data_IF_574793301129
#
_entry.id   IF_574793301129
#
_cell.length_a   1.000
_cell.length_b   1.000
_cell.length_c   1.000
_cell.angle_alpha   90.00
_cell.angle_beta   90.00
_cell.angle_gamma   90.00
#
_symmetry.space_group_name_H-M   'P 1'
#
loop_
_entity.id
_entity.type
_entity.pdbx_description
1 polymer ?
#
# COMPACT_ATOMS: atom_id res chain seq x y z
N UNK A 1 11.70 20.36 -67.62
CA UNK A 1 11.82 21.32 -68.32
C UNK A 1 11.14 22.62 -68.31
N UNK A 2 11.06 23.32 -67.67
CA UNK A 2 10.17 24.95 -68.12
C UNK A 2 8.80 25.15 -68.49
N UNK A 3 7.95 26.38 -68.33
CA UNK A 3 6.99 26.88 -68.60
C UNK A 3 5.58 26.66 -67.87
N UNK A 4 5.34 27.23 -67.32
CA UNK A 4 5.31 29.13 -66.61
C UNK A 4 4.34 29.89 -67.73
N UNK A 5 2.91 30.14 -67.23
CA UNK A 5 2.12 31.08 -67.76
C UNK A 5 1.02 31.19 -67.71
N UNK A 6 0.45 31.95 -66.77
CA UNK A 6 -0.45 32.96 -66.54
C UNK A 6 -0.75 33.53 -65.13
N UNK A 7 -0.20 34.43 -64.62
CA UNK A 7 -0.11 35.89 -64.81
C UNK A 7 -1.56 36.73 -64.61
N UNK A 8 -1.44 37.30 -63.21
CA UNK A 8 -1.38 38.58 -63.28
C UNK A 8 -3.39 38.77 -62.43
N UNK A 9 -3.49 39.49 -60.95
CA UNK A 9 -4.13 40.65 -60.63
C UNK A 9 -4.19 40.73 -59.05
N UNK A 10 -3.69 41.45 -58.16
CA UNK A 10 -3.37 42.75 -57.90
C UNK A 10 -1.97 42.70 -56.68
N UNK A 11 -1.23 43.27 -56.62
CA UNK A 11 -0.72 44.82 -56.05
C UNK A 11 -1.50 45.42 -55.04
N UNK A 12 -0.93 46.26 -54.25
CA UNK A 12 0.15 46.93 -54.07
C UNK A 12 1.37 46.68 -52.49
N UNK A 13 2.30 46.56 -52.44
CA UNK A 13 3.17 48.00 -52.62
C UNK A 13 2.94 48.29 -50.62
N UNK A 14 3.85 47.96 -49.61
CA UNK A 14 4.57 49.14 -49.13
C UNK A 14 5.57 48.68 -48.38
N UNK A 15 7.02 49.05 -48.27
CA UNK A 15 8.26 48.61 -47.16
C UNK A 15 8.54 49.41 -46.02
N UNK A 16 8.82 48.93 -45.13
CA UNK A 16 10.13 49.76 -44.21
C UNK A 16 10.55 48.83 -42.77
N UNK A 17 11.96 48.72 -42.79
CA UNK A 17 13.31 48.28 -41.99
C UNK A 17 12.52 49.34 -40.66
N UNK A 18 12.61 48.26 -39.58
CA UNK A 18 12.82 49.58 -38.17
C UNK A 18 13.05 48.27 -36.92
N UNK A 19 14.30 48.28 -36.81
CA UNK A 19 14.70 47.40 -35.87
C UNK A 19 14.58 48.97 -34.30
N UNK A 20 14.19 48.47 -33.75
CA UNK A 20 14.62 48.98 -32.28
C UNK A 20 14.23 47.59 -30.97
N UNK A 21 15.45 47.60 -30.25
CA UNK A 21 15.92 46.64 -29.11
C UNK A 21 15.38 47.24 -27.76
N UNK A 22 14.91 45.98 -26.65
CA UNK A 22 15.45 46.50 -25.17
C UNK A 22 14.02 46.77 -24.66
N UNK A 23 13.43 46.02 -23.60
CA UNK A 23 12.57 46.29 -22.47
C UNK A 23 11.31 45.88 -22.07
N UNK A 24 10.87 45.08 -21.77
CA UNK A 24 9.26 45.78 -21.00
C UNK A 24 9.29 44.50 -20.33
N UNK A 25 8.90 44.46 -18.73
CA UNK A 25 8.11 43.70 -17.70
C UNK A 25 8.20 42.09 -17.70
N UNK A 26 8.60 41.60 -16.63
CA UNK A 26 8.29 40.41 -15.98
C UNK A 26 6.80 40.68 -15.83
N UNK A 27 5.58 39.83 -16.21
CA UNK A 27 4.71 39.29 -15.54
C UNK A 27 4.53 37.96 -15.30
N UNK A 28 3.58 37.64 -14.32
CA UNK A 28 4.01 36.20 -13.52
C UNK A 28 2.97 35.24 -14.72
N UNK A 29 3.58 33.92 -15.01
CA UNK A 29 3.19 32.93 -15.44
C UNK A 29 1.48 32.61 -14.78
N UNK A 30 0.73 33.22 -15.84
CA UNK A 30 -1.23 32.39 -15.38
C UNK A 30 -0.89 30.87 -15.82
N UNK A 31 -1.15 30.45 -14.77
CA UNK A 31 -1.37 29.06 -14.86
C UNK A 31 -2.82 29.02 -16.20
N UNK A 32 -2.07 28.00 -17.22
CA UNK A 32 -3.23 27.78 -18.22
C UNK A 32 -4.23 26.26 -17.78
N UNK A 33 -4.72 26.51 -17.00
CA UNK A 33 -5.98 25.58 -16.49
C UNK A 33 -6.77 25.17 -17.29
N UNK A 34 -6.50 24.00 -18.17
CA UNK A 34 -7.49 23.35 -19.18
C UNK A 34 -8.28 22.46 -18.33
N UNK A 35 -9.60 22.76 -18.37
CA UNK A 35 -10.35 21.96 -17.71
C UNK A 35 -10.49 20.61 -18.05
N UNK A 36 -9.57 20.04 -17.04
CA UNK A 36 -9.79 18.39 -17.16
C UNK A 36 -11.14 18.08 -16.46
N UNK A 37 -11.72 17.62 -17.18
CA UNK A 37 -13.33 16.95 -16.95
C UNK A 37 -13.10 15.96 -15.80
N UNK A 38 -13.24 16.77 -14.42
CA UNK A 38 -13.18 15.88 -13.10
C UNK A 38 -14.85 15.68 -12.54
N UNK A 39 -14.65 14.34 -12.48
CA UNK A 39 -15.97 13.87 -12.56
C UNK A 39 -16.49 13.98 -10.79
N UNK A 40 -15.45 14.90 -9.92
CA UNK A 40 -15.89 14.45 -8.59
C UNK A 40 -15.86 15.99 -8.24
N UNK A 41 -16.02 17.21 -8.99
CA UNK A 41 -16.94 18.29 -8.56
C UNK A 41 -18.14 18.60 -7.45
N UNK A 42 -18.96 17.17 -7.06
CA UNK A 42 -20.31 17.47 -7.01
C UNK A 42 -20.44 16.54 -5.38
N UNK A 43 -19.20 15.69 -4.94
CA UNK A 43 -19.81 14.85 -4.10
C UNK A 43 -19.30 14.78 -2.59
N UNK A 44 -19.71 15.65 -1.87
CA UNK A 44 -19.93 16.07 -0.58
C UNK A 44 -21.30 15.00 -0.42
N UNK A 45 -20.76 13.80 -0.46
CA UNK A 45 -22.15 13.00 -0.35
C UNK A 45 -21.81 13.09 1.15
N UNK A 46 -22.77 13.00 2.30
CA UNK A 46 -22.64 12.93 3.61
C UNK A 46 -22.37 11.70 4.24
N UNK A 47 -20.91 11.70 4.07
CA UNK A 47 -19.71 10.92 4.91
C UNK A 47 -20.37 10.22 6.48
N UNK A 48 -20.89 9.08 6.69
CA UNK A 48 -21.25 8.56 7.84
C UNK A 48 -20.16 7.86 8.36
N UNK A 49 -19.29 8.79 9.13
CA UNK A 49 -18.12 8.20 10.12
C UNK A 49 -18.84 6.95 11.22
N UNK A 50 -18.73 5.85 10.45
CA UNK A 50 -19.36 4.61 10.87
C UNK A 50 -18.41 3.15 11.49
N UNK A 51 -17.20 3.65 11.48
CA UNK A 51 -16.52 2.34 11.66
C UNK A 51 -15.35 2.52 13.20
N UNK A 52 -15.03 4.04 13.34
CA UNK A 52 -14.49 4.19 14.67
C UNK A 52 -14.78 4.86 15.67
N UNK A 53 -16.07 4.70 16.07
CA UNK A 53 -16.88 5.33 17.24
C UNK A 53 -16.19 5.45 18.63
N UNK A 54 -15.09 4.55 18.61
CA UNK A 54 -14.10 4.67 20.00
C UNK A 54 -12.81 5.35 19.60
N UNK A 55 -12.24 6.40 18.36
CA UNK A 55 -11.16 6.88 18.08
C UNK A 55 -11.67 8.30 19.34
N UNK A 56 -10.59 8.51 20.14
CA UNK A 56 -11.05 9.90 20.57
C UNK A 56 -10.78 11.15 19.03
N UNK A 57 -11.66 11.81 18.70
CA UNK A 57 -11.32 12.57 17.98
C UNK A 57 -9.82 13.49 18.04
N UNK A 58 -8.76 12.87 17.16
CA UNK A 58 -7.82 13.83 16.93
C UNK A 58 -7.67 15.10 17.04
N UNK A 59 -6.85 15.74 17.39
CA UNK A 59 -6.23 17.24 17.31
C UNK A 59 -4.87 17.24 16.39
N UNK A 60 -4.42 16.12 15.48
CA UNK A 60 -3.08 16.50 15.44
C UNK A 60 -2.97 16.66 14.12
N UNK A 61 -1.83 15.97 13.10
CA UNK A 61 -2.01 16.16 11.75
C UNK A 61 -1.37 15.18 10.71
N UNK A 62 -2.05 15.22 10.03
CA UNK A 62 -1.48 13.88 8.40
C UNK A 62 -0.73 14.68 7.95
N UNK A 63 0.10 14.48 7.70
CA UNK A 63 1.21 14.66 6.29
C UNK A 63 0.89 13.80 4.66
N UNK A 64 0.18 14.35 3.97
CA UNK A 64 0.37 13.84 2.52
C UNK A 64 1.48 14.21 1.50
N UNK A 65 2.01 13.08 0.56
CA UNK A 65 2.30 13.70 -0.60
C UNK A 65 1.35 14.42 -2.08
N UNK A 66 1.77 15.18 -2.31
CA UNK A 66 0.61 16.11 -2.67
C UNK A 66 0.97 15.63 -4.59
N UNK A 67 2.04 14.81 -4.27
CA UNK A 67 1.99 13.84 -5.94
C UNK A 67 0.73 12.63 -5.71
N UNK A 68 0.50 12.34 -4.38
CA UNK A 68 0.12 10.91 -4.27
C UNK A 68 -1.19 10.63 -4.87
N UNK A 69 -2.19 11.68 -4.83
CA UNK A 69 -3.75 12.18 -4.17
C UNK A 69 -3.87 12.66 -5.36
N UNK A 70 -5.46 13.04 -5.74
CA UNK A 70 -5.80 13.50 -6.33
C UNK A 70 -6.42 14.55 -5.93
N UNK A 71 -6.39 15.98 -5.99
CA UNK A 71 -7.51 16.97 -5.45
C UNK A 71 -6.90 17.33 -4.25
N UNK A 72 -5.32 17.01 -3.70
CA UNK A 72 -4.78 17.79 -2.75
C UNK A 72 -5.73 18.02 -1.25
N UNK A 73 -5.65 18.82 -0.84
CA UNK A 73 -6.56 18.74 0.99
C UNK A 73 -8.33 18.04 0.24
N UNK A 74 -8.48 18.09 -0.91
CA UNK A 74 -9.99 17.60 -1.24
C UNK A 74 -9.71 16.16 -1.69
N UNK A 75 -8.57 15.43 -1.70
CA UNK A 75 -8.51 13.90 -1.91
C UNK A 75 -9.57 13.12 -0.87
N UNK A 76 -10.04 12.26 -1.46
CA UNK A 76 -10.68 11.43 -0.62
C UNK A 76 -9.64 11.34 0.99
N UNK A 77 -8.58 10.66 0.80
CA UNK A 77 -7.34 10.33 1.94
C UNK A 77 -7.52 11.56 2.57
N UNK A 78 -7.42 13.19 2.26
CA UNK A 78 -7.37 13.94 3.21
C UNK A 78 -8.68 14.16 3.72
N UNK A 79 -9.93 13.78 3.00
CA UNK A 79 -11.63 14.00 3.88
C UNK A 79 -11.82 12.98 5.24
N UNK A 80 -10.75 11.55 4.56
CA UNK A 80 -10.86 10.43 5.64
C UNK A 80 -10.61 11.20 7.04
N UNK A 81 -9.06 11.81 6.55
CA UNK A 81 -8.22 12.80 8.38
C UNK A 81 -9.09 13.33 8.82
N UNK A 82 -9.87 14.87 7.99
CA UNK A 82 -10.20 15.82 8.20
C UNK A 82 -11.89 15.10 9.15
N UNK A 83 -12.20 14.50 8.64
CA UNK A 83 -13.39 14.09 9.38
C UNK A 83 -13.18 12.78 10.70
N UNK A 84 -12.19 12.40 10.69
CA UNK A 84 -11.87 11.88 11.89
C UNK A 84 -11.18 13.34 12.97
N UNK A 85 -11.36 14.50 12.36
CA UNK A 85 -11.12 15.83 13.59
C UNK A 85 -9.35 16.02 12.95
N UNK A 86 -8.56 15.46 12.11
CA UNK A 86 -7.34 15.77 11.93
C UNK A 86 -7.06 16.77 10.72
N UNK A 87 -5.90 17.58 11.52
CA UNK A 87 -5.70 18.54 10.34
C UNK A 87 -4.50 18.23 9.01
N UNK A 88 -4.74 18.75 7.79
CA UNK A 88 -4.07 17.67 6.72
C UNK A 88 -3.09 18.94 6.18
N UNK A 89 -1.79 18.31 6.13
CA UNK A 89 -0.54 19.18 5.61
C UNK A 89 -0.24 18.47 4.27
N UNK A 90 -0.23 19.06 2.97
CA UNK A 90 -0.25 18.70 1.63
C UNK A 90 1.08 19.13 1.45
N UNK A 91 2.32 18.00 1.69
CA UNK A 91 3.44 18.00 0.90
C UNK A 91 4.15 17.66 -0.18
N UNK A 92 5.03 19.15 -0.78
CA UNK A 92 5.39 19.14 -2.18
C UNK A 92 6.51 17.86 -2.02
N UNK A 93 6.81 17.38 -3.26
CA UNK A 93 8.42 16.87 -3.36
C UNK A 93 9.22 16.98 -2.80
N UNK A 94 9.55 18.24 -3.04
CA UNK A 94 10.73 19.29 -2.97
C UNK A 94 10.50 19.29 -1.19
N UNK A 95 9.66 19.41 -0.17
CA UNK A 95 9.58 19.56 1.01
C UNK A 95 9.70 18.15 1.49
N UNK A 96 9.17 17.23 0.79
CA UNK A 96 8.92 16.04 1.35
C UNK A 96 10.34 15.60 1.34
N UNK A 97 11.19 15.67 0.21
CA UNK A 97 12.96 14.98 -0.27
C UNK A 97 13.46 16.23 0.83
N UNK A 98 13.17 17.25 1.34
CA UNK A 98 14.36 17.95 2.39
C UNK A 98 13.88 17.56 3.85
N UNK A 99 13.17 16.66 4.08
CA UNK A 99 12.36 16.21 5.37
C UNK A 99 13.16 14.97 6.02
N UNK A 100 13.11 15.63 7.59
CA UNK A 100 14.01 14.90 8.58
C UNK A 100 13.51 13.82 9.16
N UNK A 101 13.86 12.71 9.56
CA UNK A 101 13.01 11.08 10.43
C UNK A 101 12.15 12.09 11.26
N UNK A 102 12.78 13.47 12.04
CA UNK A 102 12.04 14.08 13.35
C UNK A 102 10.81 14.74 12.84
N UNK A 103 10.91 15.67 11.34
CA UNK A 103 9.98 16.56 11.10
C UNK A 103 8.74 15.52 10.13
N UNK A 104 8.80 13.91 9.79
CA UNK A 104 8.16 12.91 9.56
C UNK A 104 7.33 12.68 10.59
N UNK A 105 8.40 11.98 12.08
CA UNK A 105 7.83 12.07 13.39
C UNK A 105 6.63 12.61 14.15
N UNK A 106 6.65 13.85 13.75
CA UNK A 106 6.20 14.90 14.04
C UNK A 106 3.94 14.38 13.62
N UNK A 107 3.90 13.86 12.72
CA UNK A 107 2.61 13.47 11.82
C UNK A 107 2.17 12.18 12.98
N UNK A 108 0.88 12.24 12.82
CA UNK A 108 0.14 11.08 13.48
C UNK A 108 0.13 10.15 12.52
N UNK A 109 -0.28 10.47 11.00
CA UNK A 109 0.06 9.86 10.18
C UNK A 109 0.70 9.92 8.89
N UNK A 110 1.34 9.23 8.26
CA UNK A 110 2.05 9.31 6.49
C UNK A 110 0.75 9.24 5.78
N UNK A 111 0.36 9.68 4.73
CA UNK A 111 -0.14 9.12 3.62
C UNK A 111 0.38 9.03 1.81
N UNK A 112 0.58 8.09 1.53
CA UNK A 112 0.77 8.07 -0.28
C UNK A 112 -0.39 7.30 -0.97
N UNK A 113 -1.26 8.15 -1.54
CA UNK A 113 -2.99 7.75 -2.00
C UNK A 113 -2.39 7.05 -3.23
N UNK A 114 -3.57 7.38 -3.93
CA UNK A 114 -3.61 6.52 -5.47
C UNK A 114 -3.42 7.72 -6.43
N UNK A 115 -2.99 8.37 -6.88
CA UNK A 115 -3.73 9.56 -7.50
C UNK A 115 -4.02 8.90 -9.40
N UNK A 116 -5.38 8.61 -9.18
CA UNK A 116 -5.96 8.35 -10.19
C UNK A 116 -5.28 7.77 -11.98
N UNK A 117 -5.08 6.75 -12.04
CA UNK A 117 -3.79 6.52 -12.52
C UNK A 117 -4.48 6.82 -14.43
N UNK A 118 -3.98 8.25 -14.83
CA UNK A 118 -4.67 8.63 -15.99
C UNK A 118 -3.31 8.89 -16.73
N UNK A 119 -1.53 8.73 -16.52
CA UNK A 119 -0.34 9.56 -17.11
C UNK A 119 0.74 8.31 -17.20
N UNK A 120 1.22 8.44 -18.20
CA UNK A 120 2.44 6.97 -18.43
C UNK A 120 3.30 8.12 -18.02
N UNK A 121 4.53 7.96 -16.90
CA UNK A 121 5.66 8.85 -16.87
C UNK A 121 6.06 9.32 -15.78
N UNK A 122 5.27 9.71 -14.69
CA UNK A 122 5.92 10.33 -13.35
C UNK A 122 5.74 9.71 -12.16
N UNK A 123 6.97 8.65 -12.01
CA UNK A 123 6.95 8.52 -10.81
C UNK A 123 6.12 9.30 -9.28
N UNK A 124 4.36 9.13 -9.05
CA UNK A 124 4.09 9.83 -8.34
C UNK A 124 4.43 9.72 -6.88
N UNK A 125 4.87 8.51 -6.88
CA UNK A 125 6.31 8.14 -5.40
C UNK A 125 7.30 8.56 -5.27
N UNK A 126 7.96 9.27 -6.27
CA UNK A 126 9.13 9.51 -5.95
C UNK A 126 10.37 10.15 -5.40
N UNK A 127 9.24 11.08 -4.56
CA UNK A 127 10.18 12.06 -3.78
C UNK A 127 10.20 10.83 -2.28
N UNK A 128 8.90 10.02 -2.22
CA UNK A 128 9.23 8.87 -0.77
C UNK A 128 9.69 8.15 -1.34
N UNK A 129 10.07 7.30 -2.32
CA UNK A 129 10.76 6.22 -3.13
C UNK A 129 12.52 6.99 -2.55
N UNK A 130 12.96 7.98 -3.00
CA UNK A 130 14.38 8.52 -2.84
C UNK A 130 14.51 9.01 -1.37
N UNK A 131 13.85 9.18 -0.60
CA UNK A 131 13.95 9.62 0.99
C UNK A 131 13.18 8.04 1.67
N UNK A 132 13.28 6.79 0.72
CA UNK A 132 12.36 6.06 1.85
C UNK A 132 12.93 5.48 3.10
N UNK A 133 14.02 5.69 3.07
CA UNK A 133 14.82 5.33 4.28
C UNK A 133 14.59 6.17 5.65
N UNK A 134 14.41 7.58 5.10
CA UNK A 134 13.98 8.56 6.22
C UNK A 134 12.88 8.93 6.57
N UNK A 135 11.89 8.58 5.97
CA UNK A 135 10.16 9.14 5.87
C UNK A 135 10.07 7.53 6.88
N UNK A 136 10.22 6.11 6.25
CA UNK A 136 10.06 5.26 6.95
C UNK A 136 10.45 4.61 8.53
N UNK A 137 11.25 5.35 8.36
CA UNK A 137 12.22 5.62 10.26
C UNK A 137 11.43 5.70 11.09
N UNK A 138 10.67 6.89 10.36
CA UNK A 138 9.77 7.54 11.22
C UNK A 138 8.42 6.71 11.75
N UNK A 139 7.51 5.57 11.13
CA UNK A 139 6.56 5.75 11.16
C UNK A 139 6.84 4.17 12.28
N UNK A 140 6.37 4.71 13.07
CA UNK A 140 6.36 3.49 14.47
C UNK A 140 5.11 2.64 14.56
N UNK A 141 4.08 3.36 14.47
CA UNK A 141 2.49 3.05 14.54
C UNK A 141 1.96 2.28 13.35
N UNK A 142 0.69 1.67 13.23
CA UNK A 142 0.22 1.32 12.35
C UNK A 142 0.70 1.48 10.73
N UNK A 143 0.48 0.22 9.77
CA UNK A 143 0.57 0.48 8.51
C UNK A 143 -0.26 -0.12 8.20
N UNK A 144 -0.56 0.31 6.63
CA UNK A 144 -2.07 -0.33 6.01
C UNK A 144 -0.94 -0.14 4.63
N UNK A 145 -1.07 -1.33 3.57
CA UNK A 145 -0.27 -0.87 2.24
C UNK A 145 -1.62 -1.65 1.09
N UNK A 146 -2.43 -0.84 -0.02
CA UNK A 146 -3.10 -1.53 -0.51
C UNK A 146 -2.80 -1.38 -1.61
N UNK A 147 -3.19 -2.73 -2.42
CA UNK A 147 -2.73 -2.43 -4.23
C UNK A 147 -4.04 -2.27 -4.98
N UNK A 148 -4.61 -1.52 -4.59
CA UNK A 148 -6.20 -1.30 -5.64
C UNK A 148 -6.32 0.01 -5.86
N UNK A 149 -6.81 0.80 -6.40
CA UNK A 149 -7.12 1.86 -6.78
C UNK A 149 -8.48 2.89 -6.47
N UNK A 150 -8.49 2.82 -4.90
CA UNK A 150 -10.00 3.21 -4.25
C UNK A 150 -10.23 4.30 -4.43
N UNK A 151 -9.36 5.59 -5.10
CA UNK A 151 -9.79 6.63 -5.32
C UNK A 151 -10.29 7.03 -6.57
N UNK A 152 -9.76 5.98 -7.55
CA UNK A 152 -10.60 5.95 -9.03
C UNK A 152 -12.29 5.66 -8.83
N UNK A 153 -12.33 4.80 -8.02
CA UNK A 153 -13.53 3.88 -7.81
C UNK A 153 -14.34 5.13 -6.73
N UNK A 154 -13.61 5.89 -5.65
CA UNK A 154 -14.42 6.44 -4.66
C UNK A 154 -15.56 7.24 -4.99
N UNK A 155 -15.87 7.14 -6.19
CA UNK A 155 -17.21 7.75 -6.91
C UNK A 155 -18.20 7.01 -7.28
N UNK A 156 -17.68 5.69 -7.39
CA UNK A 156 -18.74 4.54 -7.89
C UNK A 156 -19.01 3.31 -7.04
N UNK A 157 -18.10 3.51 -5.85
CA UNK A 157 -18.23 1.67 -5.26
C UNK A 157 -17.73 2.19 -3.77
N UNK A 158 -19.11 1.92 -2.99
CA UNK A 158 -18.87 1.88 -1.66
C UNK A 158 -17.99 1.36 -0.99
N UNK A 159 -17.83 -0.08 -1.68
CA UNK A 159 -16.40 -0.85 -0.68
C UNK A 159 -15.21 0.40 -0.77
N UNK A 160 -14.86 0.81 -2.07
CA UNK A 160 -13.85 2.10 -2.07
C UNK A 160 -14.16 2.80 -0.96
N UNK A 161 -14.87 3.38 -0.81
CA UNK A 161 -14.91 5.07 0.32
C UNK A 161 -14.48 4.16 1.65
N UNK A 162 -15.42 3.08 1.65
CA UNK A 162 -15.08 2.39 2.89
C UNK A 162 -13.55 1.73 3.80
N UNK A 163 -12.78 1.63 2.51
CA UNK A 163 -11.57 1.09 2.69
C UNK A 163 -10.58 1.93 2.26
N UNK A 164 -10.85 3.64 2.13
CA UNK A 164 -9.96 4.65 2.26
C UNK A 164 -10.24 5.20 3.68
N UNK A 165 -11.20 5.09 3.76
CA UNK A 165 -12.17 5.30 5.32
C UNK A 165 -11.23 4.80 6.81
N UNK A 166 -11.63 3.25 6.46
CA UNK A 166 -11.07 2.43 7.47
C UNK A 166 -9.83 2.12 7.67
N UNK A 167 -9.05 2.47 5.97
CA UNK A 167 -7.21 2.25 5.96
C UNK A 167 -6.77 3.73 6.93
N UNK A 168 -7.22 4.73 6.54
CA UNK A 168 -6.86 5.82 7.16
C UNK A 168 -7.20 6.28 8.89
N UNK A 169 -8.26 6.14 9.07
CA UNK A 169 -8.62 5.79 10.56
C UNK A 169 -7.43 4.56 11.05
N UNK A 170 -7.29 3.48 10.81
CA UNK A 170 -6.02 2.34 11.25
C UNK A 170 -4.68 2.68 11.02
N UNK A 171 -4.29 3.68 9.76
CA UNK A 171 -3.30 4.36 10.40
C UNK A 171 -3.06 5.36 11.59
N UNK A 172 -3.93 5.86 12.07
CA UNK A 172 -4.22 6.98 12.92
C UNK A 172 -4.34 5.99 13.97
N UNK A 173 -4.90 5.10 14.18
CA UNK A 173 -5.15 4.18 15.58
C UNK A 173 -4.24 3.88 16.29
N UNK A 174 -3.21 3.97 16.81
CA UNK A 174 -2.17 3.90 17.50
C UNK A 174 -1.06 4.89 18.43
N UNK A 175 0.11 4.47 18.64
CA UNK A 175 1.22 5.18 19.16
C UNK A 175 2.32 5.98 18.30
N UNK A 176 2.54 6.58 18.10
CA UNK A 176 3.48 7.46 16.82
C UNK A 176 2.75 7.45 15.59
N UNK A 177 3.66 7.64 14.87
CA UNK A 177 3.15 7.83 13.04
C UNK A 177 2.93 6.62 12.54
N UNK A 178 1.80 6.43 11.93
CA UNK A 178 1.49 5.36 11.06
C UNK A 178 1.32 5.56 9.45
N UNK A 179 1.03 4.96 8.91
CA UNK A 179 1.06 5.07 7.53
C UNK A 179 0.07 4.55 6.93
N UNK A 180 -0.78 5.25 5.77
CA UNK A 180 -1.74 4.85 4.75
C UNK A 180 -1.18 4.64 3.15
N UNK A 181 -0.80 3.54 2.54
CA UNK A 181 0.02 3.52 1.84
C UNK A 181 -1.08 2.59 0.30
N UNK A 182 -1.67 3.64 -0.41
CA UNK A 182 -2.51 2.67 -1.58
C UNK A 182 -1.27 3.23 -2.85
N UNK A 183 -1.14 1.89 -3.57
CA UNK A 183 0.92 1.44 -4.52
C UNK A 183 -0.30 1.36 -6.33
N UNK A 184 -1.75 1.41 -6.36
CA UNK A 184 -2.32 0.93 -7.17
C UNK A 184 -1.65 1.83 -8.48
N UNK A 185 -1.59 2.82 -8.52
CA UNK A 185 -1.02 3.56 -9.53
C UNK A 185 0.51 3.37 -9.99
N UNK A 186 1.26 2.98 -8.77
CA UNK A 186 2.54 3.07 -9.08
C UNK A 186 3.49 1.69 -9.73
N UNK A 187 2.57 0.81 -9.57
CA UNK A 187 2.79 -0.40 -9.79
C UNK A 187 1.93 -1.45 -10.78
N UNK A 188 0.67 -1.08 -10.96
CA UNK A 188 0.10 -1.41 -12.26
C UNK A 188 0.52 -1.79 -13.27
N UNK A 189 1.57 -1.49 -14.29
CA UNK A 189 2.48 -1.84 -14.94
C UNK A 189 3.02 -2.85 -14.55
N UNK A 190 3.59 -3.21 -13.30
CA UNK A 190 4.73 -3.65 -12.97
C UNK A 190 5.06 -5.17 -13.59
N UNK A 191 6.08 -5.80 -13.76
CA UNK A 191 6.58 -6.96 -14.27
C UNK A 191 6.38 -8.34 -12.71
N UNK A 192 6.48 -9.12 -13.02
CA UNK A 192 6.42 -10.48 -11.53
C UNK A 192 7.55 -9.87 -11.01
N UNK A 193 7.17 -10.18 -9.81
CA UNK A 193 8.66 -9.94 -8.88
C UNK A 193 9.54 -8.73 -8.64
N UNK A 194 8.72 -7.20 -9.69
CA UNK A 194 8.72 -6.14 -9.18
C UNK A 194 9.59 -5.67 -8.13
N UNK A 195 10.64 -5.35 -7.80
CA UNK A 195 10.92 -4.71 -6.22
C UNK A 195 9.83 -3.16 -5.89
N UNK A 196 9.87 -2.86 -4.48
CA UNK A 196 8.96 -1.88 -4.27
C UNK A 196 9.63 -0.79 -3.42
N UNK A 197 10.58 -0.01 -4.23
CA UNK A 197 11.33 1.18 -3.46
C UNK A 197 10.89 1.92 -2.40
N UNK A 198 9.78 2.24 -2.87
CA UNK A 198 8.75 3.31 -1.75
C UNK A 198 8.56 2.45 -0.28
N UNK A 199 8.56 1.36 0.01
CA UNK A 199 8.86 0.53 1.12
C UNK A 199 9.79 -0.40 1.67
N UNK A 200 10.82 0.18 1.29
CA UNK A 200 11.85 -0.43 1.50
C UNK A 200 12.40 -0.68 3.05
N UNK A 201 12.04 0.29 3.70
CA UNK A 201 12.16 1.11 4.98
C UNK A 201 11.49 -0.12 5.76
N UNK A 202 10.16 -0.45 5.36
CA UNK A 202 9.79 -1.69 5.85
C UNK A 202 10.15 -3.05 5.91
N UNK A 203 10.84 -3.19 4.92
CA UNK A 203 11.46 -4.65 4.67
C UNK A 203 11.50 -4.71 3.54
N UNK A 204 11.78 -5.68 2.86
CA UNK A 204 11.62 -6.25 0.90
C UNK A 204 10.62 -6.50 0.71
N UNK A 205 10.17 -6.14 -0.26
CA UNK A 205 8.50 -6.16 -0.75
C UNK A 205 8.62 -6.19 -2.80
N UNK A 206 7.58 -7.53 -2.82
CA UNK A 206 8.26 -7.22 -4.37
C UNK A 206 6.54 -7.63 -4.58
N UNK A 207 6.03 -7.07 -5.90
CA UNK A 207 4.51 -7.20 -6.67
C UNK A 207 4.35 -7.66 -7.94
N UNK A 208 3.65 -7.70 -8.41
CA UNK A 208 3.12 -7.83 -9.86
C UNK A 208 1.86 -7.10 -10.54
N UNK A 209 1.76 -6.55 -11.21
CA UNK A 209 0.77 -5.49 -11.13
C UNK A 209 -0.38 -6.07 -12.41
N UNK A 210 -1.65 -5.85 -12.30
CA UNK A 210 -2.57 -5.84 -12.97
C UNK A 210 -2.46 -6.07 -14.87
N UNK A 211 -1.84 -5.13 -15.40
CA UNK A 211 -0.78 -5.00 -16.53
C UNK A 211 -0.48 -6.65 -16.67
N UNK A 212 -0.19 -7.35 -15.93
CA UNK A 212 0.26 -8.93 -15.99
C UNK A 212 -0.55 -9.70 -15.93
N UNK A 213 -1.77 -9.26 -14.49
CA UNK A 213 -2.27 -10.70 -14.28
C UNK A 213 -3.62 -10.79 -15.19
N UNK A 214 -3.88 -9.71 -15.93
CA UNK A 214 -5.32 -9.22 -16.50
C UNK A 214 -5.96 -8.27 -15.61
N UNK A 215 -6.44 -8.28 -14.46
CA UNK A 215 -7.12 -7.77 -13.63
C UNK A 215 -7.98 -8.63 -12.87
N UNK A 216 -7.76 -8.67 -11.41
CA UNK A 216 -8.18 -9.52 -10.19
C UNK A 216 -9.56 -8.80 -9.86
N UNK A 217 -10.59 -9.38 -9.78
CA UNK A 217 -11.63 -9.12 -9.26
C UNK A 217 -12.59 -9.79 -8.17
N UNK A 218 -12.52 -11.20 -7.93
CA UNK A 218 -12.46 -12.16 -6.95
C UNK A 218 -11.95 -12.05 -5.46
N UNK A 219 -12.50 -11.41 -4.68
CA UNK A 219 -11.86 -10.70 -3.60
C UNK A 219 -11.98 -11.28 -2.58
N UNK A 220 -11.36 -11.88 -1.30
CA UNK A 220 -11.75 -12.78 -0.32
C UNK A 220 -10.80 -11.80 1.09
N UNK A 221 -11.64 -11.64 1.93
CA UNK A 221 -11.64 -11.06 3.02
C UNK A 221 -10.58 -12.38 4.25
N UNK A 222 -9.06 -12.19 4.22
CA UNK A 222 -8.87 -13.14 4.84
C UNK A 222 -8.76 -13.69 6.88
N UNK A 223 -8.84 -12.15 6.95
CA UNK A 223 -8.86 -11.95 8.49
C UNK A 223 -9.88 -11.06 8.82
N UNK A 224 -10.29 -11.62 10.10
CA UNK A 224 -11.14 -9.91 10.60
C UNK A 224 -10.15 -8.95 11.24
N UNK A 225 -10.47 -7.91 10.85
CA UNK A 225 -9.24 -6.74 11.19
C UNK A 225 -10.32 -5.20 11.17
N UNK A 226 -9.28 -4.56 12.34
CA UNK A 226 -10.00 -2.86 12.23
C UNK A 226 -10.43 -2.16 11.04
N UNK A 227 -9.27 -2.52 10.05
CA UNK A 227 -9.34 -1.62 8.70
C UNK A 227 -10.09 -2.14 7.76
N UNK A 228 -10.82 -3.29 7.99
CA UNK A 228 -11.63 -3.73 7.38
C UNK A 228 -13.28 -3.95 7.90
N UNK A 229 -13.32 -2.97 8.96
CA UNK A 229 -14.27 -3.14 9.26
C UNK A 229 -15.58 -2.33 8.49
N UNK A 230 -17.20 -3.58 8.43
CA UNK A 230 -18.34 -3.12 7.35
C UNK A 230 -17.52 -3.52 5.84
N UNK A 231 -16.46 -4.18 5.66
CA UNK A 231 -15.89 -4.34 3.90
C UNK A 231 -16.36 -5.84 4.51
N UNK A 232 -16.64 -6.32 2.85
CA UNK A 232 -17.20 -7.77 2.81
C UNK A 232 -16.18 -8.23 1.07
N UNK A 233 -16.07 -9.36 0.84
CA UNK A 233 -15.68 -9.70 -0.06
C UNK A 233 -16.56 -9.01 -1.09
N UNK A 234 -17.54 -9.28 -1.33
CA UNK A 234 -18.19 -8.64 -2.23
C UNK A 234 -18.37 -7.29 -2.87
N UNK A 235 -18.48 -6.28 -1.45
CA UNK A 235 -17.86 -4.96 -1.43
C UNK A 235 -16.57 -4.69 -2.33
N UNK A 236 -15.47 -5.27 -2.02
CA UNK A 236 -14.00 -5.51 -2.37
C UNK A 236 -13.85 -6.08 -4.03
N UNK A 237 -15.14 -6.36 -4.54
CA UNK A 237 -15.25 -7.36 -5.40
C UNK A 237 -15.51 -6.36 -7.08
N UNK A 238 -15.45 -6.98 -8.07
CA UNK A 238 -15.80 -6.79 -9.90
C UNK A 238 -16.32 -5.12 -9.84
N UNK A 239 -14.70 -4.24 -9.32
CA UNK A 239 -14.62 -3.11 -9.93
C UNK A 239 -14.86 -2.76 -11.21
N UNK A 240 -14.83 -4.26 -11.87
CA UNK A 240 -13.78 -3.73 -13.41
C UNK A 240 -12.35 -3.31 -13.46
N UNK A 241 -11.55 -4.06 -12.39
CA UNK A 241 -10.36 -4.05 -12.22
C UNK A 241 -10.23 -3.99 -10.24
N UNK A 242 -10.73 -4.71 -9.71
CA UNK A 242 -10.31 -4.65 -8.09
C UNK A 242 -9.48 -4.63 -7.46
N UNK A 243 -8.50 -5.46 -8.19
CA UNK A 243 -6.60 -5.91 -7.64
C UNK A 243 -5.95 -5.23 -8.71
N UNK A 244 -5.22 -4.36 -8.63
CA UNK A 244 -4.33 -3.29 -9.10
C UNK A 244 -2.73 -3.83 -9.39
N UNK A 245 -2.72 -4.47 -8.22
CA UNK A 245 -1.50 -5.22 -7.83
C UNK A 245 -1.16 -6.12 -6.52
N UNK A 246 -1.03 -7.00 -6.52
CA UNK A 246 -0.26 -8.61 -5.87
C UNK A 246 1.01 -8.42 -5.25
N UNK A 247 1.22 -8.41 -3.93
CA UNK A 247 2.09 -8.54 -3.54
C UNK A 247 2.62 -10.26 -3.72
N UNK A 248 3.78 -10.18 -3.93
CA UNK A 248 4.19 -11.95 -4.33
C UNK A 248 5.10 -11.92 -3.33
N UNK A 249 6.01 -11.12 -2.51
CA UNK A 249 6.98 -11.06 -0.94
C UNK A 249 6.75 -10.20 -0.40
N UNK A 250 6.35 -9.96 0.81
CA UNK A 250 6.81 -9.73 2.03
C UNK A 250 7.42 -9.63 3.36
N UNK A 251 7.58 -8.74 4.11
CA UNK A 251 8.41 -8.98 5.53
C UNK A 251 7.34 -9.68 6.64
N UNK A 252 7.40 -10.56 7.19
CA UNK A 252 6.58 -11.51 7.89
C UNK A 252 5.97 -11.16 9.15
N UNK A 253 5.73 -9.58 9.26
CA UNK A 253 5.54 -8.92 10.36
C UNK A 253 4.37 -7.91 9.75
N UNK A 254 3.90 -8.39 8.36
CA UNK A 254 2.60 -7.77 7.99
C UNK A 254 1.70 -8.75 7.61
N UNK A 255 0.79 -8.72 8.42
CA UNK A 255 -0.60 -9.59 8.27
C UNK A 255 -1.15 -9.61 6.71
N UNK A 256 -1.68 -10.79 6.20
CA UNK A 256 -2.56 -10.68 4.88
C UNK A 256 -4.27 -10.47 5.41
N UNK A 257 -4.69 -9.08 4.93
CA UNK A 257 -6.11 -8.99 5.33
C UNK A 257 -7.11 -8.99 4.01
N UNK A 258 -6.43 -9.02 2.44
CA UNK A 258 -7.41 -9.65 1.32
C UNK A 258 -6.97 -9.66 0.68
N UNK A 259 -7.20 -10.46 -0.05
CA UNK A 259 -6.41 -11.32 -1.88
C UNK A 259 -7.26 -11.60 -2.57
N UNK A 260 -6.82 -11.32 -4.26
CA UNK A 260 -7.68 -11.74 -5.05
C UNK A 260 -7.48 -13.63 -5.08
N UNK A 261 -8.75 -14.22 -5.08
CA UNK A 261 -8.85 -15.66 -5.24
C UNK A 261 -7.97 -16.33 -6.94
N UNK A 262 -7.42 -16.89 -6.56
CA UNK A 262 -6.84 -17.32 -7.91
C UNK A 262 -5.85 -19.04 -7.57
N UNK A 263 -6.05 -20.00 -8.45
CA UNK A 263 -5.31 -21.04 -7.81
C UNK A 263 -4.06 -21.21 -7.94
N UNK A 264 -3.45 -20.31 -8.77
CA UNK A 264 -2.45 -20.03 -8.95
C UNK A 264 -1.59 -19.00 -8.05
N UNK A 265 -2.30 -18.35 -6.97
CA UNK A 265 -1.96 -17.52 -6.07
C UNK A 265 -1.04 -18.10 -5.25
N UNK A 266 -0.13 -16.89 -5.00
CA UNK A 266 1.13 -16.85 -4.29
C UNK A 266 0.85 -17.03 -2.55
N UNK A 267 -0.10 -17.25 -2.25
CA UNK A 267 -0.60 -16.99 -0.63
C UNK A 267 -1.51 -18.20 -0.60
N UNK A 268 -2.08 -18.90 0.61
CA UNK A 268 -2.89 -19.46 1.11
C UNK A 268 -3.58 -19.25 2.42
N UNK A 269 -4.93 -18.83 2.79
CA UNK A 269 -5.24 -18.49 4.08
C UNK A 269 -5.29 -19.63 5.03
N UNK A 270 -5.52 -18.87 6.41
CA UNK A 270 -6.08 -20.23 7.13
C UNK A 270 -7.36 -20.72 7.38
N UNK A 271 -8.24 -20.39 6.34
CA UNK A 271 -9.61 -21.18 5.88
C UNK A 271 -9.20 -22.30 3.94
N UNK A 272 -7.62 -22.02 4.25
CA UNK A 272 -7.19 -22.47 2.83
C UNK A 272 -8.32 -21.86 1.76
N UNK A 273 -8.01 -20.54 1.33
CA UNK A 273 -8.17 -20.39 0.15
C UNK A 273 -6.84 -19.73 -0.30
N UNK A 274 -7.00 -20.23 -1.68
CA UNK A 274 -5.48 -19.88 -2.81
C UNK A 274 -6.09 -18.49 -3.38
N UNK A 275 -4.61 -17.47 -3.40
CA UNK A 275 -4.70 -16.11 -4.19
C UNK A 275 -3.53 -15.36 -3.94
N UNK A 276 -3.80 -13.95 -4.50
CA UNK A 276 -2.97 -13.29 -4.52
C UNK A 276 -2.88 -12.22 -3.34
N UNK A 277 -1.96 -11.89 -2.73
CA UNK A 277 -2.33 -10.65 -1.44
C UNK A 277 -2.47 -9.22 -1.85
N UNK A 278 -3.31 -8.72 -1.38
CA UNK A 278 -3.07 -7.10 -2.26
C UNK A 278 -3.35 -6.28 -1.03
N UNK A 279 -4.25 -6.66 -0.28
CA UNK A 279 -4.15 -5.70 1.30
C UNK A 279 -3.45 -6.27 2.29
N UNK A 280 -2.41 -5.42 3.08
CA UNK A 280 -1.57 -5.73 4.04
C UNK A 280 -1.47 -5.25 5.12
N UNK A 281 -1.02 -5.49 6.15
CA UNK A 281 -1.32 -4.39 7.68
C UNK A 281 -0.04 -4.98 8.49
N UNK A 282 0.14 -3.90 9.69
CA UNK A 282 0.83 -4.09 10.43
C UNK A 282 0.53 -3.10 11.64
N UNK A 283 0.93 -3.44 13.32
CA UNK A 283 0.67 -2.56 14.11
C UNK A 283 -0.70 -2.85 14.95
N UNK A 284 -1.52 -4.06 14.77
CA UNK A 284 -2.43 -4.42 15.70
C UNK A 284 -1.54 -5.82 16.51
N UNK A 285 -1.05 -5.26 17.44
CA UNK A 285 -0.51 -6.35 18.74
C UNK A 285 -1.45 -6.10 19.41
N UNK A 286 -2.47 -7.44 19.28
CA UNK A 286 -3.40 -8.12 20.25
C UNK A 286 -2.93 -7.30 21.90
N UNK A 287 -3.62 -6.88 22.68
CA UNK A 287 -2.62 -6.30 24.01
C UNK A 287 -2.31 -6.99 24.77
N UNK A 288 -1.96 -8.57 24.78
CA UNK A 288 -2.18 -9.34 25.73
C UNK A 288 -1.16 -10.43 24.39
N UNK A 289 -0.95 -10.11 23.38
CA UNK A 289 0.27 -11.11 22.60
C UNK A 289 1.59 -11.14 23.32
N UNK A 290 1.42 -12.29 23.30
CA UNK A 290 3.04 -13.11 23.51
C UNK A 290 3.07 -13.38 25.13
N UNK A 291 1.85 -13.60 26.19
CA UNK A 291 1.74 -13.69 26.83
C UNK A 291 1.51 -15.24 27.57
N UNK A 292 1.31 -16.11 26.99
CA UNK A 292 1.13 -17.28 26.67
C UNK A 292 0.38 -17.95 26.71
N UNK A 293 -1.12 -17.17 26.81
CA UNK A 293 -2.50 -17.93 26.44
C UNK A 293 -3.27 -16.64 25.64
N UNK A 294 -4.13 -17.71 24.64
CA UNK A 294 -4.88 -17.35 23.70
C UNK A 294 -6.08 -16.58 23.68
N UNK A 295 -6.10 -15.26 23.43
CA UNK A 295 -6.61 -14.01 24.32
C UNK A 295 -7.33 -13.45 23.06
N UNK A 296 -8.50 -12.56 23.47
CA UNK A 296 -9.77 -12.46 21.90
C UNK A 296 -8.78 -11.52 21.02
N UNK A 297 -8.75 -12.04 19.81
CA UNK A 297 -8.23 -11.32 18.81
C UNK A 297 -6.55 -11.92 17.97
N UNK A 298 -6.54 -12.86 19.12
CA UNK A 298 -5.07 -13.44 19.00
C UNK A 298 -5.66 -15.21 17.90
N UNK A 299 -5.11 -15.48 17.18
CA UNK A 299 -5.35 -16.82 16.47
C UNK A 299 -4.07 -17.56 17.03
N UNK A 300 -3.10 -17.56 17.61
CA UNK A 300 -1.94 -17.90 18.46
C UNK A 300 -1.20 -17.42 19.52
N UNK A 301 -0.52 -17.89 20.55
CA UNK A 301 0.11 -17.35 21.27
C UNK A 301 1.25 -18.36 22.10
N UNK A 302 2.29 -17.82 21.65
CA UNK A 302 3.45 -19.25 22.24
C UNK A 302 4.70 -18.26 23.33
N UNK A 303 4.18 -17.46 24.21
CA UNK A 303 4.95 -16.71 25.16
C UNK A 303 5.30 -15.89 25.03
N UNK A 304 5.14 -15.59 23.89
CA UNK A 304 6.51 -14.61 23.31
C UNK A 304 6.40 -13.83 21.87
N UNK A 305 6.89 -12.42 21.85
CA UNK A 305 6.67 -11.98 20.13
C UNK A 305 7.40 -11.84 19.31
N UNK A 306 8.42 -12.63 19.77
CA UNK A 306 9.47 -13.32 18.15
C UNK A 306 8.71 -13.90 17.35
N UNK A 307 8.79 -13.32 15.78
CA UNK A 307 8.05 -14.35 15.13
C UNK A 307 9.02 -15.18 13.97
N UNK A 308 8.86 -16.34 13.74
CA UNK A 308 9.26 -17.65 12.90
C UNK A 308 9.46 -18.99 13.68
N UNK A 309 8.27 -18.78 14.63
CA UNK A 309 8.36 -20.13 15.37
C UNK A 309 7.02 -20.86 15.73
N UNK A 310 5.87 -20.38 14.98
CA UNK A 310 4.76 -21.09 14.10
C UNK A 310 3.87 -19.59 14.88
N UNK A 311 3.96 -19.03 15.51
CA UNK A 311 3.14 -17.70 16.18
C UNK A 311 3.70 -15.85 15.66
N UNK A 312 3.18 -15.67 15.20
CA UNK A 312 3.93 -13.71 14.67
C UNK A 312 4.23 -12.78 15.78
N UNK A 313 4.66 -11.57 15.76
CA UNK A 313 4.59 -11.12 16.55
C UNK A 313 3.43 -10.55 16.89
N UNK A 314 2.51 -10.06 16.03
CA UNK A 314 0.41 -10.16 16.39
C UNK A 314 -0.07 -11.02 16.36
N UNK A 315 0.62 -12.23 17.25
CA UNK A 315 -0.08 -13.54 17.46
C UNK A 315 -1.31 -13.94 16.17
N UNK A 316 -0.69 -13.93 15.27
CA UNK A 316 -1.44 -14.59 14.12
C UNK A 316 -0.33 -15.77 13.83
N UNK A 317 -1.07 -16.80 13.20
CA UNK A 317 -0.26 -18.29 12.87
C UNK A 317 0.09 -17.59 11.97
N UNK A 318 1.76 -18.49 11.63
CA UNK A 318 2.47 -18.24 10.38
C UNK A 318 2.58 -18.95 9.66
N UNK A 319 2.30 -19.14 8.74
CA UNK A 319 2.24 -19.93 7.24
C UNK A 319 3.11 -20.33 7.10
N UNK A 320 4.54 -19.95 7.49
CA UNK A 320 6.03 -20.89 7.61
C UNK A 320 5.76 -21.85 7.84
N UNK A 321 5.74 -23.67 7.66
CA UNK A 321 5.84 -24.53 8.01
C UNK A 321 7.51 -24.51 8.37
N UNK A 322 8.16 -24.26 9.56
CA UNK A 322 9.63 -24.74 9.67
C UNK A 322 9.65 -26.20 9.12
N UNK A 323 10.40 -26.09 8.28
CA UNK A 323 11.37 -28.17 8.22
C UNK A 323 12.04 -28.31 9.32
N UNK A 324 10.94 -28.92 10.46
CA UNK A 324 11.39 -29.41 11.18
C UNK A 324 13.23 -30.01 11.28
N UNK A 325 13.75 -30.01 11.72
CA UNK A 325 15.18 -29.87 11.71
C UNK A 325 14.92 -31.45 11.97
N UNK A 326 15.28 -32.50 10.98
CA UNK A 326 15.39 -33.84 11.28
C UNK A 326 16.19 -34.18 12.17
N UNK A 327 16.29 -34.53 13.39
CA UNK A 327 16.90 -34.73 14.34
C UNK A 327 17.59 -36.12 13.96
N UNK A 328 18.45 -36.03 12.78
CA UNK A 328 19.50 -37.29 12.80
C UNK A 328 19.67 -38.32 13.80
N UNK A 329 18.86 -38.99 14.33
CA UNK A 329 19.28 -40.10 15.18
C UNK A 329 20.21 -40.64 14.73
N UNK A 330 21.55 -40.93 14.78
CA UNK A 330 22.54 -41.87 15.08
C UNK A 330 22.28 -43.25 14.57
N UNK A 331 21.83 -43.99 13.60
CA UNK A 331 21.60 -45.23 13.29
C UNK A 331 22.58 -45.94 14.45
N UNK A 332 22.45 -46.24 15.40
CA UNK A 332 23.50 -47.10 16.43
C UNK A 332 23.26 -48.16 15.49
N UNK A 333 24.33 -48.54 15.05
CA UNK A 333 24.69 -50.50 14.29
C UNK A 333 23.51 -51.13 15.35
N UNK A 334 22.35 -51.95 15.23
CA UNK A 334 22.14 -53.49 15.48
C UNK A 334 23.08 -54.32 15.62
N UNK A 335 24.03 -54.19 14.63
CA UNK A 335 25.00 -55.19 14.51
C UNK A 335 25.99 -55.47 15.76
N UNK A 336 25.80 -54.36 16.72
CA UNK A 336 26.94 -55.01 17.98
C UNK A 336 25.88 -55.81 19.48
N UNK A 337 24.75 -55.98 19.38
CA UNK A 337 23.56 -56.74 20.51
C UNK A 337 24.30 -57.77 20.10
N UNK A 338 24.22 -58.29 19.07
CA UNK A 338 23.88 -60.32 18.74
C UNK A 338 25.49 -60.52 19.61
N UNK A 339 26.22 -60.20 19.07
CA UNK A 339 27.45 -60.51 20.23
C UNK A 339 27.67 -60.52 21.43
N UNK A 340 26.88 -59.96 22.72
CA UNK A 340 27.18 -59.96 23.78
C UNK A 340 26.10 -61.36 24.18
N UNK A 341 24.73 -61.34 23.19
CA UNK A 341 23.91 -62.74 23.69
C UNK A 341 24.02 -63.78 23.71
N UNK A 342 24.96 -64.13 22.76
CA UNK A 342 25.66 -65.41 22.62
C UNK A 342 26.58 -66.05 23.67
N UNK A 343 26.91 -64.97 24.64
CA UNK A 343 28.36 -65.36 25.66
C UNK A 343 27.33 -65.60 26.87
N UNK A 344 26.15 -65.23 27.31
CA UNK A 344 25.71 -65.39 28.25
C UNK A 344 24.58 -66.88 28.34
N UNK A 345 24.70 -68.15 27.52
CA UNK A 345 23.92 -68.89 27.47
C UNK A 345 25.18 -70.52 27.37
N UNK A 346 26.01 -70.23 28.09
CA UNK A 346 27.18 -71.12 28.21
C UNK A 346 26.90 -71.57 29.55
N UNK A 347 26.60 -70.71 30.37
CA UNK A 347 26.68 -70.96 31.82
C UNK A 347 25.53 -71.01 32.89
N UNK A 348 24.62 -71.53 32.32
CA UNK A 348 23.78 -72.51 33.58
C UNK A 348 23.06 -73.81 32.55
#
# INVERSE_FOLDING_TARGET
MKNLKKAMRRGWLVTLLISVSILLACLPAQAVDSPVNDPHSGLAAERTAKAFSTLTTGTGTVGILSTTVTGGASSPEALAAIDLGYTVDIITPDEWSGMTTAQFAAYDALILGDPTCGYPGTSWVSAAEANSAVWSAAVTGNVIIIGTDPTYHYGYEAGAQTLIDNGVAFALDGTGTGAYIALSCYYHSASSATTVPVLAGFGSFSTIGAGYTGGLEDVHITASHPALTGLTDDSLSFWGNSVHENLISWPSNFDVLAMALHPSGSYTSGDNSVGYPYILARGVIPDLCGDGQLNPGEQCDDGNNNGGDGCSATCKLETSVPEFPTIALPVVSILGIMFLISRMRKNK
#
